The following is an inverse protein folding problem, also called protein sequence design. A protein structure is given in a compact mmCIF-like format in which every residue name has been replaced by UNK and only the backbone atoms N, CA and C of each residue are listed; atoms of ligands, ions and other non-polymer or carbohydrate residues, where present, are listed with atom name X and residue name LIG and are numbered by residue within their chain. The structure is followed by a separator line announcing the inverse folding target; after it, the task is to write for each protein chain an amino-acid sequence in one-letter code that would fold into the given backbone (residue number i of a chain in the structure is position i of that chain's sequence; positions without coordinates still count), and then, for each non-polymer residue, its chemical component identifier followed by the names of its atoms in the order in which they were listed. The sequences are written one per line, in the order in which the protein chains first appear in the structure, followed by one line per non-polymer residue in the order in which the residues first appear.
data_IF_937083002369
#
_entry.id   IF_937083002369
#
_cell.length_a   1.000
_cell.length_b   1.000
_cell.length_c   1.000
_cell.angle_alpha   90.00
_cell.angle_beta   90.00
_cell.angle_gamma   90.00
#
_symmetry.space_group_name_H-M   'P 1'
#
loop_
_entity.id
_entity.type
_entity.pdbx_description
1 polymer ?
#
# COMPACT_ATOMS: atom_id res chain seq x y z
N UNK A 1 -39.71 -34.68 12.93
CA UNK A 1 -39.26 -33.37 13.75
C UNK A 1 -38.10 -33.58 13.38
N UNK A 2 -37.02 -34.69 14.09
CA UNK A 2 -35.83 -34.99 14.19
C UNK A 2 -35.50 -34.05 13.03
N UNK A 3 -35.21 -34.88 11.26
CA UNK A 3 -34.53 -34.46 10.57
C UNK A 3 -34.36 -32.67 10.12
N UNK A 4 -35.84 -31.89 10.69
CA UNK A 4 -35.48 -30.15 10.56
C UNK A 4 -34.34 -29.46 11.51
N UNK A 5 -34.70 -30.53 12.72
CA UNK A 5 -33.61 -29.90 13.54
C UNK A 5 -32.21 -29.99 13.07
N UNK A 6 -32.09 -31.37 12.74
CA UNK A 6 -30.70 -31.77 11.92
C UNK A 6 -30.33 -30.83 11.15
N UNK A 7 -31.42 -30.52 10.09
CA UNK A 7 -30.86 -29.35 9.27
C UNK A 7 -30.71 -27.87 9.49
N UNK A 8 -31.32 -27.73 10.78
CA UNK A 8 -31.58 -26.28 10.99
C UNK A 8 -30.03 -26.28 11.89
N UNK A 9 -29.70 -27.24 12.43
CA UNK A 9 -28.31 -27.64 13.32
C UNK A 9 -27.05 -27.61 12.27
N UNK A 10 -26.79 -28.06 10.97
CA UNK A 10 -25.88 -28.02 10.05
C UNK A 10 -26.15 -26.57 9.65
N UNK A 11 -27.22 -26.19 9.01
CA UNK A 11 -27.22 -24.64 8.66
C UNK A 11 -26.82 -23.57 9.72
N UNK A 12 -26.94 -23.46 11.06
CA UNK A 12 -26.18 -22.91 11.78
C UNK A 12 -24.84 -22.83 11.99
N UNK A 13 -24.27 -23.88 11.86
CA UNK A 13 -22.71 -24.55 11.82
C UNK A 13 -22.27 -24.03 10.35
N UNK A 14 -22.63 -23.96 9.75
CA UNK A 14 -22.23 -23.49 9.00
C UNK A 14 -21.79 -22.39 8.28
N UNK A 15 -23.12 -21.34 8.70
CA UNK A 15 -23.12 -19.95 8.74
C UNK A 15 -22.48 -19.50 9.69
N UNK A 16 -21.71 -19.89 10.72
CA UNK A 16 -21.40 -19.74 11.97
C UNK A 16 -19.62 -20.04 11.47
N UNK A 17 -19.28 -20.91 10.40
CA UNK A 17 -17.85 -20.87 9.99
C UNK A 17 -17.74 -20.23 8.81
N UNK A 18 -18.71 -19.91 8.31
CA UNK A 18 -18.54 -18.99 7.10
C UNK A 18 -18.37 -16.74 7.89
N UNK A 19 -18.92 -17.02 9.01
CA UNK A 19 -19.04 -15.75 10.21
C UNK A 19 -17.47 -15.52 10.99
N UNK A 20 -16.86 -17.10 10.74
CA UNK A 20 -15.71 -16.71 11.74
C UNK A 20 -14.48 -16.76 10.58
N UNK A 21 -14.45 -16.97 9.10
CA UNK A 21 -13.64 -17.27 8.15
C UNK A 21 -14.08 -15.31 7.55
N UNK A 22 -15.15 -14.46 7.46
CA UNK A 22 -15.22 -13.54 7.06
C UNK A 22 -14.68 -12.35 8.05
N UNK A 23 -14.47 -12.94 9.38
CA UNK A 23 -14.61 -12.32 10.73
C UNK A 23 -12.87 -12.19 10.29
N UNK A 24 -11.97 -12.98 9.94
CA UNK A 24 -10.86 -13.06 10.20
C UNK A 24 -10.33 -12.65 8.82
N UNK A 25 -11.38 -12.48 7.53
CA UNK A 25 -11.04 -11.73 6.20
C UNK A 25 -10.88 -10.33 6.73
N UNK A 26 -11.82 -9.58 7.93
CA UNK A 26 -11.92 -8.50 7.81
C UNK A 26 -10.51 -8.17 8.88
N UNK A 27 -9.96 -8.47 9.80
CA UNK A 27 -9.26 -8.34 10.60
C UNK A 27 -7.92 -8.22 9.41
N UNK A 28 -7.98 -8.84 8.76
CA UNK A 28 -6.77 -9.55 7.65
C UNK A 28 -6.51 -7.80 6.80
N UNK A 29 -7.79 -7.41 6.43
CA UNK A 29 -7.71 -6.51 5.23
C UNK A 29 -8.13 -5.24 6.56
N UNK A 30 -8.38 -4.73 7.58
CA UNK A 30 -8.45 -3.65 8.13
C UNK A 30 -6.81 -3.83 8.90
N UNK A 31 -6.20 -4.65 9.39
CA UNK A 31 -4.46 -4.67 9.96
C UNK A 31 -3.36 -3.71 8.76
N UNK A 32 -4.08 -5.04 7.55
CA UNK A 32 -3.03 -4.77 6.15
C UNK A 32 -3.31 -3.07 5.77
N UNK A 33 -4.92 -2.65 5.84
CA UNK A 33 -4.53 -0.97 5.12
C UNK A 33 -4.51 -0.33 6.01
N UNK A 34 -4.30 -0.38 7.60
CA UNK A 34 -3.50 0.62 8.42
C UNK A 34 -2.19 0.51 8.04
N UNK A 35 -1.35 -1.01 8.48
CA UNK A 35 -0.12 -0.88 7.75
C UNK A 35 0.21 -0.21 6.50
N UNK A 36 -0.45 -0.49 5.56
CA UNK A 36 -0.69 0.31 3.48
C UNK A 36 -0.30 1.53 4.39
N UNK A 37 -1.14 2.49 4.84
CA UNK A 37 -1.50 3.92 5.50
C UNK A 37 -0.78 4.31 5.72
N UNK A 38 0.09 3.68 6.95
CA UNK A 38 1.29 3.98 7.67
C UNK A 38 2.58 3.97 7.29
N UNK A 39 3.06 2.58 6.31
CA UNK A 39 3.98 2.50 5.69
C UNK A 39 3.68 3.69 4.44
N UNK A 40 2.53 4.14 3.69
CA UNK A 40 2.90 4.81 2.59
C UNK A 40 3.03 6.68 2.99
N UNK A 41 2.64 6.87 4.22
CA UNK A 41 2.72 8.20 5.22
C UNK A 41 4.27 8.27 5.47
N UNK A 42 5.24 6.98 6.18
CA UNK A 42 6.48 7.37 6.13
C UNK A 42 7.84 7.21 5.01
N UNK A 43 7.12 6.48 3.67
CA UNK A 43 7.76 6.46 2.34
C UNK A 43 6.91 7.72 1.97
N UNK A 44 6.36 8.76 2.06
CA UNK A 44 5.90 10.27 1.18
C UNK A 44 6.96 11.30 2.30
N UNK A 45 7.17 10.93 3.53
CA UNK A 45 7.56 11.44 4.70
C UNK A 45 8.97 11.39 4.11
N UNK A 46 9.77 10.12 3.89
CA UNK A 46 10.89 9.96 4.12
C UNK A 46 11.30 10.11 2.52
N UNK A 47 10.59 10.17 1.17
CA UNK A 47 11.07 10.67 -0.08
C UNK A 47 10.89 12.27 -0.24
N UNK A 48 10.02 12.95 0.82
CA UNK A 48 10.12 14.70 1.02
C UNK A 48 11.56 14.53 1.76
N UNK A 49 11.99 13.97 2.74
CA UNK A 49 12.88 15.09 3.13
C UNK A 49 14.08 14.17 2.47
N UNK A 50 14.56 13.17 1.43
CA UNK A 50 15.50 12.90 0.65
C UNK A 50 15.49 14.13 -0.54
N UNK A 51 14.26 14.34 -1.10
CA UNK A 51 14.39 14.89 -1.58
C UNK A 51 14.72 16.25 -1.48
N UNK A 52 14.24 17.24 -0.60
CA UNK A 52 15.02 18.25 0.14
C UNK A 52 16.01 18.27 0.29
N UNK A 53 16.61 17.53 0.99
CA UNK A 53 18.02 17.46 1.49
C UNK A 53 19.04 17.21 0.20
N UNK A 54 18.63 16.33 -1.67
CA UNK A 54 19.10 16.74 -2.44
C UNK A 54 18.77 18.03 -3.15
N UNK A 55 18.31 18.99 -3.15
CA UNK A 55 17.24 20.03 -2.98
C UNK A 55 18.89 21.01 -2.76
N UNK A 56 18.70 21.00 -1.05
CA UNK A 56 19.58 21.79 -0.71
C UNK A 56 21.24 21.54 -1.04
N UNK A 57 21.49 20.69 -1.29
CA UNK A 57 23.39 20.11 -1.94
C UNK A 57 23.27 20.42 -3.23
N UNK A 58 22.02 20.45 -3.61
CA UNK A 58 21.98 21.31 -5.28
C UNK A 58 22.68 22.91 -5.31
N UNK A 59 21.64 23.37 -4.32
CA UNK A 59 21.53 24.68 -4.67
C UNK A 59 22.55 25.50 -4.43
N UNK A 60 24.02 25.21 -3.84
CA UNK A 60 25.57 26.38 -4.46
C UNK A 60 26.02 26.26 -5.63
N UNK A 61 25.59 24.94 -6.04
CA UNK A 61 26.04 24.13 -7.45
C UNK A 61 25.39 25.12 -8.97
N UNK A 62 24.29 25.01 -9.11
CA UNK A 62 23.20 25.84 -9.48
C UNK A 62 22.05 26.74 -8.95
N UNK A 63 21.54 27.26 -9.82
CA UNK A 63 20.17 28.57 -9.68
C UNK A 63 18.89 27.64 -8.78
N UNK A 64 18.38 27.94 -8.06
CA UNK A 64 17.04 27.27 -7.42
C UNK A 64 16.30 26.89 -8.41
N UNK A 65 15.75 27.11 -9.54
CA UNK A 65 14.95 26.69 -10.16
C UNK A 65 15.56 25.04 -11.53
N UNK A 66 17.37 25.41 -11.48
CA UNK A 66 18.02 23.88 -11.86
C UNK A 66 18.22 23.19 -10.83
N UNK A 67 18.36 23.32 -9.81
CA UNK A 67 18.60 22.50 -8.72
C UNK A 67 17.13 21.70 -8.22
N UNK A 68 15.70 22.39 -8.36
CA UNK A 68 14.13 21.90 -8.59
C UNK A 68 14.39 20.96 -9.21
N UNK A 69 14.46 21.38 -10.83
CA UNK A 69 14.24 20.78 -12.27
C UNK A 69 15.45 19.41 -11.73
N UNK A 70 16.56 19.26 -11.73
CA UNK A 70 17.44 18.02 -11.51
C UNK A 70 16.59 17.23 -10.67
N UNK A 71 16.11 17.36 -9.74
CA UNK A 71 15.61 16.17 -8.48
C UNK A 71 14.02 15.84 -8.89
N UNK A 72 13.53 16.72 -9.13
CA UNK A 72 11.88 16.57 -10.10
C UNK A 72 12.34 15.59 -10.96
N UNK A 73 13.28 15.34 -11.91
CA UNK A 73 13.40 14.73 -13.29
C UNK A 73 14.04 13.50 -12.82
N UNK A 74 14.93 13.42 -11.61
CA UNK A 74 15.75 12.22 -11.09
C UNK A 74 14.80 11.19 -10.45
N UNK A 75 13.29 12.17 -9.80
CA UNK A 75 12.29 11.62 -8.88
C UNK A 75 11.68 10.88 -9.95
N UNK A 76 10.90 11.67 -11.39
CA UNK A 76 9.82 11.75 -12.31
C UNK A 76 10.79 9.89 -12.82
N UNK A 77 12.33 9.43 -13.02
CA UNK A 77 12.84 8.33 -13.68
C UNK A 77 12.97 7.58 -12.52
N UNK A 78 13.07 7.67 -11.36
CA UNK A 78 12.86 6.71 -10.10
C UNK A 78 11.40 6.37 -10.33
N UNK A 79 10.14 6.77 -9.90
CA UNK A 79 8.88 6.91 -10.35
C UNK A 79 8.41 5.84 -11.69
N UNK A 80 8.79 6.37 -12.75
CA UNK A 80 8.93 5.30 -13.85
C UNK A 80 9.08 4.33 -13.84
N UNK A 81 10.68 3.93 -13.14
CA UNK A 81 11.46 2.56 -13.13
C UNK A 81 10.45 1.57 -12.06
N UNK A 82 9.95 2.37 -11.02
CA UNK A 82 9.11 1.30 -9.65
C UNK A 82 7.84 1.09 -10.85
N UNK A 83 7.38 2.10 -11.12
CA UNK A 83 5.69 1.78 -11.88
C UNK A 83 6.06 1.12 -12.98
N UNK A 84 7.09 0.54 -13.93
CA UNK A 84 7.50 -0.33 -15.09
C UNK A 84 7.56 -1.75 -14.54
N UNK A 85 8.71 -1.75 -13.35
CA UNK A 85 8.79 -3.09 -12.56
C UNK A 85 7.58 -3.60 -11.97
N UNK A 86 6.89 -2.51 -11.07
CA UNK A 86 5.57 -2.91 -10.84
C UNK A 86 4.58 -3.71 -11.74
N UNK A 87 4.13 -2.67 -12.75
CA UNK A 87 3.24 -3.37 -14.05
C UNK A 87 4.24 -4.72 -14.49
N UNK A 88 5.21 -4.98 -14.89
CA UNK A 88 5.78 -6.30 -14.94
C UNK A 88 4.92 -7.57 -14.09
N UNK A 89 5.38 -7.28 -12.65
CA UNK A 89 4.58 -8.35 -11.87
C UNK A 89 3.38 -8.14 -11.81
N UNK A 90 2.98 -7.51 -11.86
CA UNK A 90 1.13 -7.52 -12.02
C UNK A 90 0.86 -8.06 -12.92
N UNK A 91 1.01 -7.65 -14.33
CA UNK A 91 0.75 -8.41 -15.66
C UNK A 91 1.25 -10.15 -15.79
N UNK A 92 2.05 -10.72 -14.87
CA UNK A 92 2.37 -12.47 -14.82
C UNK A 92 1.13 -13.35 -14.15
#
# INVERSE_FOLDING_TARGET
METLTEFIIRLVELMEAEARSLRAGFLRLGVGMVVLLVAGALLISGVGLLSWASYLQLTPFTSPAGAAGIVGVGLLLLAGGLIWVAAKRIVK
#
